data_IF_817143071149
#
_entry.id   IF_817143071149
#
_cell.length_a   1.000
_cell.length_b   1.000
_cell.length_c   1.000
_cell.angle_alpha   90.00
_cell.angle_beta   90.00
_cell.angle_gamma   90.00
#
_symmetry.space_group_name_H-M   'P 1'
#
loop_
_entity.id
_entity.type
_entity.pdbx_description
1 polymer ?
#
# COMPACT_ATOMS: atom_id res chain seq x y z
N UNK A 1 -5.56 -58.77 12.82
CA UNK A 1 -4.36 -58.70 11.89
C UNK A 1 -3.50 -60.04 10.55
N UNK A 2 -3.50 -59.28 9.85
CA UNK A 2 -2.04 -60.21 9.13
C UNK A 2 -1.38 -58.60 8.85
N UNK A 3 0.23 -58.91 8.36
CA UNK A 3 1.12 -58.29 8.72
C UNK A 3 1.61 -57.27 7.95
N UNK A 4 2.48 -56.19 7.98
CA UNK A 4 2.72 -55.14 7.48
C UNK A 4 3.92 -55.25 6.43
N UNK A 5 4.32 -56.75 6.25
CA UNK A 5 5.53 -57.20 5.62
C UNK A 5 5.07 -57.37 3.85
N UNK A 6 4.10 -57.13 3.24
CA UNK A 6 3.61 -57.26 1.96
C UNK A 6 3.99 -56.23 0.92
N UNK A 7 4.58 -55.03 1.41
CA UNK A 7 4.65 -54.37 0.73
C UNK A 7 5.91 -53.19 0.55
N UNK A 8 6.88 -53.58 1.20
CA UNK A 8 8.11 -53.92 0.61
C UNK A 8 9.29 -54.91 -0.24
N UNK A 9 9.56 -54.42 -0.91
CA UNK A 9 10.80 -55.17 -2.21
C UNK A 9 10.15 -55.65 -3.56
N UNK A 10 9.92 -54.74 -4.47
CA UNK A 10 9.96 -55.25 -5.99
C UNK A 10 10.73 -54.34 -6.62
N UNK A 11 12.44 -54.67 -6.00
CA UNK A 11 13.54 -53.70 -7.14
C UNK A 11 13.83 -55.04 -8.89
N UNK A 12 12.87 -54.06 -9.48
CA UNK A 12 13.10 -54.36 -10.95
C UNK A 12 14.69 -55.53 -11.44
N UNK A 13 14.61 -56.08 -11.24
CA UNK A 13 16.43 -56.76 -11.99
C UNK A 13 16.52 -56.37 -13.49
N UNK A 14 17.24 -56.13 -13.43
CA UNK A 14 18.08 -55.51 -14.75
C UNK A 14 18.38 -56.84 -15.05
N UNK A 15 17.58 -57.99 -16.04
CA UNK A 15 18.13 -58.67 -16.97
C UNK A 15 18.62 -58.49 -18.08
N UNK A 16 20.16 -58.54 -18.28
CA UNK A 16 21.33 -58.40 -19.35
C UNK A 16 21.24 -60.13 -19.79
N UNK A 17 20.20 -59.62 -21.11
CA UNK A 17 20.34 -60.88 -22.02
C UNK A 17 21.15 -60.51 -23.20
N UNK A 18 22.44 -60.96 -23.29
CA UNK A 18 22.86 -60.94 -24.54
C UNK A 18 22.53 -61.48 -25.95
N UNK A 19 22.35 -61.22 -27.05
CA UNK A 19 22.40 -61.76 -28.12
C UNK A 19 23.54 -61.06 -29.46
N UNK A 20 24.46 -61.79 -29.70
CA UNK A 20 25.78 -61.33 -30.51
C UNK A 20 25.32 -61.39 -32.22
N UNK A 21 26.30 -59.77 -32.28
CA UNK A 21 26.72 -60.04 -33.32
C UNK A 21 27.34 -58.25 -34.08
N UNK A 22 28.81 -58.23 -33.81
CA UNK A 22 29.74 -58.64 -34.68
C UNK A 22 30.99 -58.54 -34.41
N UNK A 23 32.09 -59.03 -34.19
CA UNK A 23 33.16 -59.04 -33.96
C UNK A 23 34.17 -57.90 -35.24
N UNK A 24 34.25 -56.99 -34.38
CA UNK A 24 35.38 -55.84 -35.45
C UNK A 24 35.36 -54.81 -34.47
N UNK A 25 35.90 -54.61 -33.23
CA UNK A 25 36.14 -53.24 -33.20
C UNK A 25 36.98 -53.76 -31.18
N UNK A 26 38.16 -53.82 -31.57
CA UNK A 26 39.28 -54.10 -30.67
C UNK A 26 40.76 -53.07 -31.55
N UNK A 27 41.37 -51.93 -30.86
CA UNK A 27 42.01 -51.37 -31.04
C UNK A 27 42.80 -51.56 -29.58
N UNK A 28 44.20 -51.81 -29.96
CA UNK A 28 45.28 -52.42 -28.26
C UNK A 28 45.31 -51.10 -27.56
N UNK A 29 46.08 -51.31 -26.49
CA UNK A 29 46.56 -50.03 -25.38
C UNK A 29 47.55 -48.92 -26.06
N UNK A 30 47.40 -47.84 -26.07
CA UNK A 30 48.50 -47.30 -26.68
C UNK A 30 48.35 -45.91 -25.36
N UNK A 31 49.40 -45.40 -24.60
CA UNK A 31 50.70 -45.06 -25.09
C UNK A 31 50.71 -43.79 -24.53
N UNK A 32 51.15 -43.08 -23.66
CA UNK A 32 51.03 -41.71 -23.08
C UNK A 32 51.75 -40.45 -24.49
N UNK A 33 50.65 -39.45 -24.77
CA UNK A 33 50.96 -38.03 -25.07
C UNK A 33 50.06 -37.18 -25.51
N UNK A 34 50.49 -36.46 -25.13
CA UNK A 34 49.32 -34.52 -25.56
C UNK A 34 47.84 -34.81 -25.16
N UNK A 35 47.48 -33.36 -23.82
CA UNK A 35 47.02 -32.19 -23.75
C UNK A 35 46.24 -31.71 -24.84
N UNK A 36 44.53 -31.94 -24.79
CA UNK A 36 43.75 -31.02 -25.23
C UNK A 36 42.57 -30.92 -24.14
N UNK A 37 42.27 -29.47 -24.15
CA UNK A 37 41.54 -28.40 -23.64
C UNK A 37 40.20 -29.28 -23.75
N UNK A 38 38.97 -28.82 -22.29
CA UNK A 38 37.56 -29.50 -22.90
C UNK A 38 37.02 -28.61 -24.14
N UNK A 39 36.52 -29.17 -24.98
CA UNK A 39 35.78 -28.50 -25.83
C UNK A 39 33.81 -28.34 -25.48
N UNK A 40 33.77 -27.38 -25.16
CA UNK A 40 32.28 -26.97 -24.44
C UNK A 40 31.32 -27.50 -25.74
N UNK A 41 30.56 -28.17 -25.07
CA UNK A 41 29.08 -28.44 -26.08
C UNK A 41 28.85 -27.23 -26.54
N UNK A 42 27.96 -27.54 -27.92
CA UNK A 42 27.39 -26.57 -28.98
C UNK A 42 26.17 -26.44 -28.18
N UNK A 43 26.06 -24.48 -28.45
CA UNK A 43 24.96 -24.02 -27.67
C UNK A 43 23.59 -24.71 -28.15
N UNK A 44 22.88 -24.91 -27.20
CA UNK A 44 21.13 -25.50 -27.92
C UNK A 44 20.53 -24.30 -28.72
N UNK A 45 19.97 -24.95 -29.32
CA UNK A 45 19.06 -24.58 -30.48
C UNK A 45 18.55 -23.20 -30.20
N UNK A 46 17.93 -22.99 -29.20
CA UNK A 46 17.23 -21.34 -28.63
C UNK A 46 18.44 -21.00 -27.55
N UNK A 47 19.83 -20.96 -27.64
CA UNK A 47 20.16 -20.10 -26.58
C UNK A 47 20.43 -18.71 -27.13
N UNK A 48 20.36 -17.91 -26.59
CA UNK A 48 19.82 -16.21 -26.41
C UNK A 48 21.84 -15.63 -26.12
N UNK A 49 21.38 -14.48 -27.18
CA UNK A 49 23.05 -13.84 -27.48
C UNK A 49 23.23 -13.20 -26.34
N UNK A 50 24.56 -13.18 -25.84
CA UNK A 50 24.94 -12.30 -24.89
C UNK A 50 24.43 -10.79 -25.40
N UNK A 51 23.92 -9.98 -24.17
CA UNK A 51 23.97 -8.37 -24.39
C UNK A 51 24.78 -7.94 -23.43
N UNK A 52 25.09 -6.70 -24.02
CA UNK A 52 25.57 -5.63 -22.90
C UNK A 52 24.92 -5.05 -22.13
N UNK A 53 25.61 -4.91 -20.92
CA UNK A 53 25.12 -4.09 -19.68
C UNK A 53 24.80 -2.87 -20.19
N UNK A 54 23.44 -2.64 -20.27
CA UNK A 54 23.14 -1.30 -20.27
C UNK A 54 23.77 -0.09 -19.85
N UNK A 55 24.21 0.77 -20.54
CA UNK A 55 25.12 2.07 -19.89
C UNK A 55 23.89 2.58 -18.64
N UNK A 56 24.45 2.67 -17.76
CA UNK A 56 23.43 3.34 -16.60
C UNK A 56 23.34 5.10 -17.26
N UNK A 57 21.42 4.72 -17.07
CA UNK A 57 20.93 6.19 -17.62
C UNK A 57 21.28 6.85 -16.39
N UNK A 58 21.90 8.20 -16.91
CA UNK A 58 22.38 9.46 -16.39
C UNK A 58 20.95 9.73 -15.29
N UNK A 59 21.12 10.00 -14.45
CA UNK A 59 19.96 10.84 -13.23
C UNK A 59 19.69 12.15 -13.87
N UNK A 60 20.30 12.62 -14.49
CA UNK A 60 20.02 14.71 -14.36
C UNK A 60 19.68 14.41 -16.28
N UNK A 61 18.84 13.36 -16.72
CA UNK A 61 18.77 13.19 -18.28
C UNK A 61 17.28 13.85 -17.96
N UNK A 62 16.60 14.67 -18.80
CA UNK A 62 15.14 15.20 -19.24
C UNK A 62 14.36 14.14 -18.72
N UNK A 63 14.11 12.98 -19.50
CA UNK A 63 13.22 12.04 -18.72
C UNK A 63 13.17 11.75 -17.30
N UNK A 64 14.01 11.56 -16.86
CA UNK A 64 14.21 11.28 -15.65
C UNK A 64 13.72 12.43 -13.99
N UNK A 65 14.34 13.89 -14.92
CA UNK A 65 13.38 14.84 -14.37
C UNK A 65 11.74 14.85 -14.50
N UNK A 66 11.47 14.81 -16.02
CA UNK A 66 9.78 14.53 -16.08
C UNK A 66 9.69 13.53 -15.38
N UNK A 67 9.70 12.11 -15.12
CA UNK A 67 9.49 11.43 -13.95
C UNK A 67 9.30 11.34 -12.65
N UNK A 68 10.05 12.38 -11.94
CA UNK A 68 10.68 12.77 -10.75
C UNK A 68 8.98 13.96 -10.81
N UNK A 69 9.56 14.95 -11.58
CA UNK A 69 8.10 16.03 -11.46
C UNK A 69 6.78 15.44 -11.79
N UNK A 70 6.85 14.64 -12.47
CA UNK A 70 5.36 13.76 -12.98
C UNK A 70 4.45 13.11 -11.48
N UNK A 71 5.77 11.99 -10.37
CA UNK A 71 5.71 11.54 -9.55
C UNK A 71 5.60 12.17 -8.54
N UNK A 72 6.31 13.89 -8.29
CA UNK A 72 5.91 14.74 -7.35
C UNK A 72 4.37 15.47 -7.74
N UNK A 73 4.10 15.97 -8.86
CA UNK A 73 2.53 16.50 -9.07
C UNK A 73 1.62 15.24 -8.22
N UNK A 74 1.93 13.81 -8.48
CA UNK A 74 1.14 12.92 -8.26
C UNK A 74 0.74 12.96 -7.02
N UNK A 75 2.36 13.13 -6.13
CA UNK A 75 2.63 13.08 -4.91
C UNK A 75 1.17 14.44 -4.13
N UNK A 76 1.85 15.64 -4.86
CA UNK A 76 1.08 17.00 -4.16
C UNK A 76 -0.43 16.74 -4.42
N UNK A 77 -0.76 15.87 -5.48
CA UNK A 77 -2.06 15.89 -5.66
C UNK A 77 -2.81 15.24 -5.04
N UNK A 78 -2.14 14.01 -4.48
CA UNK A 78 -2.52 12.72 -2.96
C UNK A 78 -3.06 13.34 -1.86
N UNK A 79 -1.78 14.34 -1.59
CA UNK A 79 -1.92 14.89 -0.45
C UNK A 79 -2.73 16.19 -0.39
N UNK A 80 -3.16 16.59 -1.00
CA UNK A 80 -4.06 17.88 -1.67
C UNK A 80 -5.21 17.38 -1.26
N UNK A 81 -5.45 15.94 -2.02
CA UNK A 81 -7.03 15.10 -2.24
C UNK A 81 -7.44 14.75 -0.70
N UNK A 82 -6.11 14.24 0.08
CA UNK A 82 -6.23 13.69 1.72
C UNK A 82 -6.71 14.84 2.57
N UNK A 83 -6.03 16.14 2.67
CA UNK A 83 -5.96 16.76 3.36
C UNK A 83 -7.13 17.66 3.27
N UNK A 84 -7.61 18.01 2.02
CA UNK A 84 -8.73 18.89 1.57
C UNK A 84 -10.18 18.19 2.24
N UNK A 85 -10.09 17.18 1.76
CA UNK A 85 -11.19 16.17 2.62
C UNK A 85 -11.70 16.71 4.10
N UNK A 86 -10.35 16.18 4.75
CA UNK A 86 -10.28 16.35 6.27
C UNK A 86 -10.86 17.56 7.08
N UNK A 87 -10.09 18.96 6.30
CA UNK A 87 -10.40 20.37 6.37
C UNK A 87 -11.68 20.34 6.24
N UNK A 88 -12.49 19.82 5.16
CA UNK A 88 -13.77 20.39 4.67
C UNK A 88 -14.75 19.81 5.35
N UNK A 89 -14.45 18.21 6.16
CA UNK A 89 -15.54 17.80 7.21
C UNK A 89 -15.32 18.10 8.32
N UNK A 90 -14.61 19.25 8.32
CA UNK A 90 -14.53 20.39 9.71
C UNK A 90 -14.46 19.48 10.78
N UNK A 91 -13.37 19.08 10.97
CA UNK A 91 -12.93 18.19 12.47
C UNK A 91 -12.05 19.64 13.39
N UNK A 92 -11.17 20.15 12.57
CA UNK A 92 -10.84 21.50 13.24
C UNK A 92 -11.61 22.29 13.64
N UNK A 93 -12.66 22.64 13.06
CA UNK A 93 -13.71 23.70 13.11
C UNK A 93 -15.20 22.62 14.13
N UNK A 94 -15.86 21.84 14.29
CA UNK A 94 -15.91 21.01 14.97
C UNK A 94 -15.66 20.95 16.86
N UNK A 95 -14.17 20.62 16.63
CA UNK A 95 -13.85 20.68 17.77
C UNK A 95 -12.80 21.72 18.35
N UNK A 96 -12.84 22.78 17.58
CA UNK A 96 -12.97 24.32 18.28
C UNK A 96 -14.15 24.62 18.43
N UNK A 97 -15.58 24.70 18.18
CA UNK A 97 -16.76 24.59 18.41
C UNK A 97 -17.23 24.03 19.51
N UNK A 98 -16.57 23.37 20.05
CA UNK A 98 -16.72 22.15 21.62
C UNK A 98 -16.20 23.17 22.33
N UNK A 99 -14.23 23.15 21.94
CA UNK A 99 -13.54 23.80 22.95
C UNK A 99 -13.68 25.39 22.85
N UNK A 100 -13.69 26.45 22.20
CA UNK A 100 -13.99 27.58 22.20
C UNK A 100 -15.83 28.06 22.47
N UNK A 101 -16.37 27.46 22.73
CA UNK A 101 -17.51 27.56 22.65
C UNK A 101 -18.64 28.45 22.22
N UNK A 102 -18.72 28.45 20.94
CA UNK A 102 -18.82 30.21 20.20
C UNK A 102 -20.42 29.51 19.83
N UNK A 103 -21.46 29.61 20.72
CA UNK A 103 -22.80 29.25 20.71
C UNK A 103 -23.58 30.12 19.81
N UNK A 104 -23.08 31.32 19.09
CA UNK A 104 -23.59 32.51 17.92
C UNK A 104 -23.59 31.14 16.59
N UNK A 105 -22.54 30.00 16.55
CA UNK A 105 -22.50 29.14 15.11
C UNK A 105 -23.46 28.35 15.22
N UNK A 106 -24.06 27.55 16.49
CA UNK A 106 -25.32 27.07 16.24
C UNK A 106 -26.57 27.05 15.30
N UNK A 107 -26.66 28.42 15.22
CA UNK A 107 -27.74 28.76 14.47
C UNK A 107 -27.75 28.26 13.13
N UNK A 108 -26.76 28.37 12.48
CA UNK A 108 -26.69 28.05 11.19
C UNK A 108 -26.96 26.35 10.88
N UNK A 109 -26.93 25.74 11.66
CA UNK A 109 -27.15 24.04 12.11
C UNK A 109 -28.53 23.44 12.35
N UNK A 110 -29.07 23.31 11.89
CA UNK A 110 -30.68 22.57 11.77
C UNK A 110 -30.46 21.69 13.36
N UNK A 111 -31.47 21.64 14.01
CA UNK A 111 -31.67 21.09 15.22
C UNK A 111 -31.50 20.00 15.25
N UNK A 112 -32.05 19.29 14.50
CA UNK A 112 -31.90 17.90 14.07
C UNK A 112 -30.36 16.80 13.33
N UNK A 113 -29.55 18.01 13.08
CA UNK A 113 -28.70 17.91 11.81
C UNK A 113 -27.73 16.57 12.56
N UNK A 114 -27.13 16.07 12.02
CA UNK A 114 -26.14 15.03 12.69
C UNK A 114 -25.04 15.58 12.90
N UNK A 115 -24.50 16.46 12.59
CA UNK A 115 -23.18 17.28 12.86
C UNK A 115 -23.14 17.81 14.55
N UNK A 116 -24.65 17.95 14.90
CA UNK A 116 -24.70 18.57 15.82
C UNK A 116 -24.93 17.99 17.43
N UNK A 117 -25.58 16.40 17.33
CA UNK A 117 -25.77 15.47 18.41
C UNK A 117 -24.97 13.93 18.00
N UNK A 118 -24.39 13.60 16.76
CA UNK A 118 -23.49 12.94 17.05
C UNK A 118 -22.19 12.95 17.18
N UNK A 119 -21.49 11.62 18.09
CA UNK A 119 -19.98 12.12 18.35
C UNK A 119 -19.36 11.86 17.16
N UNK A 120 -18.01 12.44 17.10
CA UNK A 120 -17.13 12.97 16.65
C UNK A 120 -16.69 11.77 15.58
N UNK A 121 -16.88 10.21 16.33
CA UNK A 121 -16.40 9.27 15.56
C UNK A 121 -17.76 8.45 15.06
N UNK A 122 -18.95 9.17 15.35
CA UNK A 122 -20.33 8.70 14.51
C UNK A 122 -20.23 9.15 12.99
N UNK A 123 -21.01 8.87 12.38
CA UNK A 123 -21.40 9.52 11.11
C UNK A 123 -22.01 11.04 11.50
N UNK A 124 -21.07 11.79 11.00
CA UNK A 124 -21.84 13.19 11.48
C UNK A 124 -22.19 14.40 10.07
N UNK A 125 -21.50 13.79 9.20
CA UNK A 125 -21.15 14.31 7.45
C UNK A 125 -22.20 13.50 7.09
N UNK A 126 -23.61 13.45 7.06
CA UNK A 126 -25.26 12.90 6.37
C UNK A 126 -25.75 13.54 5.40
N UNK A 127 -26.23 12.86 4.69
CA UNK A 127 -26.66 14.15 3.02
C UNK A 127 -27.47 13.10 2.31
N UNK A 128 -29.06 13.23 1.80
CA UNK A 128 -29.69 12.48 1.20
C UNK A 128 -30.41 11.56 2.30
N UNK A 129 -31.99 11.73 1.34
CA UNK A 129 -33.01 10.76 2.37
C UNK A 129 -33.22 9.50 1.18
N UNK A 130 -33.05 8.48 1.35
CA UNK A 130 -32.86 7.14 0.96
C UNK A 130 -34.10 5.74 1.65
N UNK A 131 -34.32 4.74 0.91
CA UNK A 131 -34.93 4.19 1.75
C UNK A 131 -33.43 3.27 2.42
N UNK A 132 -33.74 2.06 3.50
CA UNK A 132 -33.30 1.18 3.41
C UNK A 132 -31.80 0.34 3.04
N UNK A 133 -32.98 0.00 2.22
CA UNK A 133 -32.13 -1.38 0.59
C UNK A 133 -31.44 -0.10 -0.16
N UNK A 134 -31.70 0.53 -0.44
CA UNK A 134 -30.64 1.79 -0.99
C UNK A 134 -29.63 1.97 -0.57
N UNK A 135 -29.67 2.70 0.96
CA UNK A 135 -28.85 3.12 1.65
C UNK A 135 -27.24 1.96 2.08
N UNK A 136 -28.22 0.81 1.94
CA UNK A 136 -27.54 -0.73 2.60
C UNK A 136 -26.55 -0.70 1.53
N UNK A 137 -26.98 -0.96 0.17
CA UNK A 137 -26.38 -0.93 -1.72
C UNK A 137 -25.41 0.04 -1.52
N UNK A 138 -25.97 1.24 -1.54
CA UNK A 138 -24.61 2.09 -1.57
C UNK A 138 -23.85 2.08 -0.52
N UNK A 139 -23.66 1.64 0.42
CA UNK A 139 -22.82 1.40 1.63
C UNK A 139 -21.81 0.37 1.61
N UNK A 140 -22.20 -0.43 0.87
CA UNK A 140 -21.58 -1.80 0.33
C UNK A 140 -20.96 -1.42 -0.61
N UNK A 141 -21.70 -1.07 -1.75
CA UNK A 141 -20.92 -0.88 -3.29
C UNK A 141 -19.54 0.13 -3.19
N UNK A 142 -19.87 1.53 -2.04
CA UNK A 142 -18.79 2.14 -1.94
C UNK A 142 -17.66 1.21 -1.23
N UNK A 143 -17.55 0.52 -0.13
CA UNK A 143 -16.48 0.05 0.62
C UNK A 143 -15.80 -1.48 -0.34
N UNK A 144 -16.45 -1.75 -1.15
CA UNK A 144 -15.84 -2.14 -2.27
C UNK A 144 -15.53 -1.98 -3.12
N UNK A 145 -15.74 -0.71 -4.06
CA UNK A 145 -14.73 0.02 -4.95
C UNK A 145 -14.12 0.18 -4.13
N UNK A 146 -13.47 1.59 -2.84
CA UNK A 146 -13.09 2.70 -2.54
C UNK A 146 -12.68 1.64 -1.50
N UNK A 147 -12.93 1.12 -0.49
CA UNK A 147 -12.15 -0.41 -0.14
C UNK A 147 -11.53 -1.43 -0.35
N UNK A 148 -11.83 -2.28 -1.40
CA UNK A 148 -11.34 -3.20 -2.02
C UNK A 148 -10.43 -3.18 -3.25
N UNK A 149 -10.76 -1.64 -3.70
CA UNK A 149 -10.43 -1.48 -5.29
C UNK A 149 -9.08 -0.54 -5.42
N UNK A 150 -8.91 0.46 -3.74
CA UNK A 150 -7.65 1.03 -3.15
C UNK A 150 -7.10 0.16 -2.74
N UNK A 151 -7.47 -0.57 -2.22
CA UNK A 151 -6.25 -1.61 -1.63
C UNK A 151 -5.32 -2.15 -2.98
N UNK A 152 -6.20 -3.17 -3.85
CA UNK A 152 -5.52 -3.72 -5.04
C UNK A 152 -4.79 -2.34 -6.06
N UNK A 153 -5.06 -1.02 -6.32
CA UNK A 153 -4.37 -0.46 -6.87
C UNK A 153 -2.75 0.16 -6.22
N UNK A 154 -3.41 0.50 -4.65
CA UNK A 154 -2.12 0.71 -3.94
C UNK A 154 -1.23 -0.15 -3.67
N UNK A 155 -1.85 -1.71 -3.57
CA UNK A 155 -0.22 -2.97 -3.23
C UNK A 155 0.03 -3.06 -4.93
N UNK A 156 -0.79 -3.06 -5.70
CA UNK A 156 0.16 -2.83 -7.20
C UNK A 156 1.26 -2.05 -7.13
N UNK A 157 0.91 -0.82 -6.81
CA UNK A 157 1.80 0.52 -6.70
C UNK A 157 2.90 -0.10 -6.07
N UNK A 158 2.56 -0.29 -4.42
CA UNK A 158 3.71 -0.49 -3.47
C UNK A 158 4.28 -1.78 -3.82
N UNK A 159 3.98 -3.03 -4.43
CA UNK A 159 4.93 -3.96 -5.50
C UNK A 159 5.99 -3.75 -5.57
N UNK A 160 5.84 -2.53 -6.73
CA UNK A 160 6.62 -1.60 -7.49
C UNK A 160 7.79 -0.91 -6.93
N UNK A 161 7.97 -0.37 -6.03
CA UNK A 161 8.36 0.29 -4.93
C UNK A 161 9.61 -0.43 -3.96
N UNK A 162 8.15 -1.57 -3.66
CA UNK A 162 9.31 -2.50 -2.74
C UNK A 162 10.38 -3.42 -3.30
N UNK A 163 10.00 -3.67 -5.03
CA UNK A 163 11.35 -4.36 -5.60
C UNK A 163 12.20 -3.13 -5.75
N UNK A 164 11.87 -2.26 -6.49
CA UNK A 164 13.43 -0.58 -6.14
C UNK A 164 13.75 -1.24 -4.74
N UNK A 165 12.92 -1.05 -3.98
CA UNK A 165 13.66 -0.04 -2.56
C UNK A 165 14.78 -1.95 -2.13
N UNK A 166 13.69 -2.90 -2.04
CA UNK A 166 15.16 -4.29 -2.01
C UNK A 166 16.09 -4.22 -2.74
N UNK A 167 16.02 -4.41 -4.31
CA UNK A 167 16.87 -4.63 -4.78
C UNK A 167 18.32 -3.02 -4.68
N UNK A 168 17.77 -2.67 -4.03
CA UNK A 168 18.61 -1.04 -3.50
C UNK A 168 19.66 -1.60 -2.55
N UNK A 169 18.67 -2.23 -0.92
CA UNK A 169 19.17 -3.08 0.01
C UNK A 169 20.52 -3.93 -0.77
N UNK A 170 19.93 -4.94 -1.33
CA UNK A 170 20.85 -6.11 -1.91
C UNK A 170 22.20 -5.51 -2.63
N UNK A 171 22.08 -4.46 -3.64
CA UNK A 171 23.24 -3.80 -3.77
C UNK A 171 24.13 -2.89 -2.56
N UNK A 172 23.79 -2.60 -1.45
CA UNK A 172 24.81 -2.33 -0.33
C UNK A 172 24.99 -3.08 0.54
N UNK A 173 24.44 -3.88 1.14
CA UNK A 173 24.23 -4.98 2.38
C UNK A 173 24.18 -6.25 2.12
N UNK A 174 24.37 -6.71 2.90
CA UNK A 174 24.04 -8.33 3.08
C UNK A 174 22.88 -8.76 3.13
N UNK A 175 22.29 -9.38 2.87
CA UNK A 175 20.86 -9.88 3.21
C UNK A 175 20.58 -11.40 3.09
N UNK A 176 19.98 -11.94 4.58
CA UNK A 176 19.39 -13.08 4.12
C UNK A 176 19.12 -13.72 3.17
N UNK A 177 19.32 -15.19 2.15
CA UNK A 177 19.03 -15.77 1.12
C UNK A 177 17.17 -15.86 1.40
N UNK A 178 16.75 -16.27 2.38
CA UNK A 178 15.30 -16.37 2.77
C UNK A 178 14.30 -15.30 2.38
N UNK A 179 15.22 -13.87 2.89
CA UNK A 179 14.37 -13.00 2.59
C UNK A 179 14.30 -12.46 1.05
N UNK A 180 15.31 -12.79 0.26
CA UNK A 180 15.12 -12.59 -0.98
C UNK A 180 14.24 -13.70 -1.61
N UNK A 181 14.61 -14.80 -1.37
CA UNK A 181 13.47 -16.06 -1.86
C UNK A 181 11.71 -15.77 -1.39
N UNK A 182 11.83 -15.17 -0.16
CA UNK A 182 10.54 -14.71 0.43
C UNK A 182 10.03 -13.91 -0.39
N UNK A 183 10.68 -12.64 -0.53
CA UNK A 183 10.19 -11.77 -1.60
C UNK A 183 10.10 -11.97 -2.98
N UNK A 184 11.03 -12.90 -3.78
CA UNK A 184 10.60 -13.23 -5.21
C UNK A 184 9.79 -14.14 -5.48
N UNK A 185 9.28 -14.76 -3.86
CA UNK A 185 8.14 -16.05 -4.91
C UNK A 185 7.35 -16.23 -3.49
N UNK A 186 7.30 -15.47 -2.63
CA UNK A 186 6.06 -15.12 -1.03
C UNK A 186 5.64 -14.21 -0.66
N UNK A 187 5.05 -13.44 -1.67
CA UNK A 187 5.00 -12.51 -1.81
C UNK A 187 3.20 -12.33 -1.40
N UNK A 188 2.59 -13.32 -0.65
CA UNK A 188 1.70 -13.04 -0.42
C UNK A 188 1.66 -13.81 1.29
N UNK A 189 2.81 -14.81 1.70
CA UNK A 189 3.12 -14.95 2.54
C UNK A 189 3.27 -14.31 4.05
N UNK A 190 2.67 -14.83 5.03
CA UNK A 190 2.79 -14.47 6.58
C UNK A 190 4.38 -14.88 6.70
N UNK A 191 5.00 -15.98 6.40
CA UNK A 191 5.73 -16.19 6.73
C UNK A 191 7.11 -15.48 5.83
N UNK A 192 6.73 -14.92 4.95
CA UNK A 192 7.60 -13.75 4.37
C UNK A 192 7.77 -12.31 5.19
N UNK A 193 6.35 -12.02 5.66
CA UNK A 193 6.55 -10.88 6.68
C UNK A 193 7.16 -11.05 7.75
N UNK A 194 7.67 -12.26 8.46
CA UNK A 194 8.02 -12.55 9.87
C UNK A 194 9.83 -12.38 9.05
N UNK A 195 10.31 -12.99 7.69
CA UNK A 195 11.24 -12.99 7.50
C UNK A 195 12.11 -11.93 7.18
N UNK A 196 10.87 -10.48 6.71
CA UNK A 196 11.01 -9.23 6.42
C UNK A 196 11.53 -8.40 8.05
N UNK A 197 10.71 -9.05 8.93
CA UNK A 197 11.14 -8.34 10.13
C UNK A 197 12.51 -8.69 10.80
N UNK A 198 12.72 -10.05 10.85
CA UNK A 198 13.83 -10.74 11.26
C UNK A 198 14.89 -10.39 10.40
N UNK A 199 15.06 -9.52 9.39
CA UNK A 199 16.03 -9.34 8.03
C UNK A 199 16.29 -7.51 8.90
N UNK A 200 15.31 -7.53 10.11
CA UNK A 200 15.96 -5.69 10.13
C UNK A 200 17.05 -5.92 11.27
N UNK A 201 17.08 -7.00 11.75
CA UNK A 201 18.25 -7.19 13.05
C UNK A 201 19.51 -7.58 12.51
N UNK A 202 19.71 -7.83 11.10
CA UNK A 202 20.52 -8.75 10.35
C UNK A 202 21.38 -7.69 9.62
N UNK A 203 20.62 -6.75 9.08
CA UNK A 203 21.51 -5.58 8.35
C UNK A 203 22.48 -4.36 9.24
N UNK A 204 23.01 -4.34 8.93
CA UNK A 204 23.90 -3.23 9.49
C UNK A 204 23.96 -1.57 9.36
N UNK A 205 23.34 -1.04 8.41
CA UNK A 205 23.26 -0.01 7.88
C UNK A 205 21.49 1.06 8.80
N UNK A 206 21.75 1.62 9.42
CA UNK A 206 20.62 2.55 9.67
C UNK A 206 19.52 2.42 8.88
N UNK A 207 19.92 3.10 7.45
CA UNK A 207 18.76 3.08 6.48
C UNK A 207 18.08 2.33 5.96
N UNK A 208 19.06 1.24 5.49
CA UNK A 208 18.25 0.16 5.16
C UNK A 208 17.47 -0.60 6.62
N UNK A 209 18.02 -0.41 7.52
CA UNK A 209 16.54 -0.73 8.68
C UNK A 209 15.48 -0.15 8.71
N UNK A 210 15.37 1.16 8.64
CA UNK A 210 14.64 2.03 8.16
C UNK A 210 13.71 1.65 7.28
N UNK A 211 14.44 1.71 6.23
CA UNK A 211 13.35 0.80 4.74
C UNK A 211 12.53 -0.04 5.22
N UNK A 212 13.26 -1.19 5.77
CA UNK A 212 12.76 -2.41 5.95
C UNK A 212 11.62 -2.31 7.16
N UNK A 213 11.81 -1.50 7.75
CA UNK A 213 11.05 -1.34 8.97
C UNK A 213 9.25 -0.53 8.03
N UNK A 214 9.92 0.16 7.28
CA UNK A 214 9.23 0.99 6.37
C UNK A 214 7.83 0.43 5.95
N UNK A 215 8.79 -0.62 4.55
CA UNK A 215 7.92 -1.32 4.50
C UNK A 215 6.97 -2.16 4.80
N UNK A 216 7.16 -2.87 5.96
CA UNK A 216 6.55 -3.90 7.25
C UNK A 216 5.23 -3.03 7.46
N UNK A 217 5.79 -1.66 7.73
CA UNK A 217 4.61 -0.78 8.68
C UNK A 217 3.16 -0.66 7.09
N UNK A 218 4.36 -0.12 5.62
CA UNK A 218 3.43 -0.29 4.50
C UNK A 218 2.36 -1.24 4.01
N UNK A 219 2.83 -2.51 4.30
CA UNK A 219 2.24 -3.79 4.37
C UNK A 219 1.11 -3.67 5.36
N UNK A 220 0.93 -3.53 6.86
CA UNK A 220 -0.03 -3.27 7.62
C UNK A 220 -0.85 -2.25 7.54
N UNK A 221 -0.46 -1.39 6.96
CA UNK A 221 -1.38 -0.08 6.44
C UNK A 221 -2.50 -0.58 5.42
N UNK A 222 -1.53 -1.05 4.49
CA UNK A 222 -2.85 -1.86 3.13
C UNK A 222 -3.69 -2.63 3.60
N UNK A 223 -3.16 -3.62 4.49
CA UNK A 223 -4.07 -4.55 4.99
C UNK A 223 -5.14 -3.94 5.81
N UNK A 224 -5.10 -2.84 6.98
CA UNK A 224 -6.01 -2.57 7.12
C UNK A 224 -6.69 -1.23 6.54
N UNK A 225 -6.35 -0.58 5.50
CA UNK A 225 -6.84 0.46 4.65
C UNK A 225 -8.39 -0.05 3.92
N UNK A 226 -8.56 -1.35 3.71
CA UNK A 226 -10.28 -1.75 3.65
C UNK A 226 -11.12 -1.49 4.99
N UNK A 227 -10.79 -1.67 6.44
CA UNK A 227 -11.13 -1.41 7.73
C UNK A 227 -11.21 -0.14 8.18
N UNK A 228 -10.14 0.53 7.60
CA UNK A 228 -10.19 1.63 7.60
C UNK A 228 -11.05 2.53 6.88
N UNK A 229 -11.23 2.57 5.60
CA UNK A 229 -12.12 3.15 5.20
C UNK A 229 -13.99 3.08 5.21
N UNK A 230 -13.76 1.65 5.54
CA UNK A 230 -15.26 1.36 6.24
C UNK A 230 -15.72 1.77 7.57
N UNK A 231 -14.39 2.17 8.16
CA UNK A 231 -14.78 2.98 9.60
C UNK A 231 -15.28 4.49 9.04
N UNK A 232 -15.21 4.93 8.13
CA UNK A 232 -15.28 6.17 7.61
C UNK A 232 -16.41 6.69 7.22
N UNK A 233 -16.70 5.48 6.24
CA UNK A 233 -18.27 5.84 5.53
C UNK A 233 -19.23 4.54 6.75
N UNK A 234 -20.46 5.70 6.31
CA UNK A 234 -21.71 4.35 7.16
C UNK A 234 -23.44 5.54 6.64
N UNK A 235 -24.15 4.65 7.02
CA UNK A 235 -25.38 5.31 7.13
C UNK A 235 -26.10 5.51 8.47
N UNK A 236 -27.01 6.51 8.91
CA UNK A 236 -27.97 6.57 10.17
C UNK A 236 -29.23 6.87 9.63
N UNK A 237 -30.34 6.65 10.99
CA UNK A 237 -31.34 6.70 10.72
C UNK A 237 -31.87 8.74 10.66
N UNK A 238 -32.34 8.88 9.44
CA UNK A 238 -32.71 10.62 9.26
C UNK A 238 -33.14 10.88 10.14
N UNK A 239 -33.29 12.47 11.21
CA UNK A 239 -33.64 12.93 12.26
C UNK A 239 -34.79 13.77 11.29
N UNK A 240 -35.84 14.07 11.87
CA UNK A 240 -36.97 15.26 11.38
C UNK A 240 -36.70 16.34 12.43
N UNK A 241 -36.85 17.34 12.19
CA UNK A 241 -37.44 18.76 13.61
C UNK A 241 -38.56 18.52 13.62
N UNK A 242 -39.16 17.93 14.51
CA UNK A 242 -40.82 18.37 14.52
C UNK A 242 -41.19 18.86 15.98
N UNK A 243 -42.34 19.67 15.56
CA UNK A 243 -43.01 20.77 16.46
C UNK A 243 -43.70 19.88 17.47
N UNK A 244 -44.28 20.15 18.68
CA UNK A 244 -45.13 19.97 19.72
C UNK A 244 -46.30 20.69 19.59
N UNK A 245 -47.07 20.68 19.18
CA UNK A 245 -48.15 21.63 19.32
C UNK A 245 -49.67 20.94 19.84
N UNK A 246 -49.70 21.87 20.88
CA UNK A 246 -51.08 21.58 21.33
C UNK A 246 -52.56 22.19 20.79
N UNK A 247 -53.30 21.82 20.28
CA UNK A 247 -54.52 22.74 19.20
C UNK A 247 -55.46 22.87 20.42
N UNK A 248 -56.05 24.01 20.95
CA UNK A 248 -57.14 24.40 21.57
C UNK A 248 -58.24 23.15 21.42
N UNK A 249 -58.17 22.39 22.36
CA UNK A 249 -59.48 21.23 22.36
C UNK A 249 -59.00 20.00 22.71
N UNK A 250 -57.86 19.78 22.04
CA UNK A 250 -57.42 18.21 22.29
C UNK A 250 -56.25 18.28 23.56
N UNK A 251 -56.74 17.17 23.94
CA UNK A 251 -55.33 16.87 25.45
C UNK A 251 -54.36 16.13 25.04
N UNK A 252 -54.41 16.37 23.51
CA UNK A 252 -53.14 15.20 23.07
C UNK A 252 -52.14 16.39 22.25
N UNK A 253 -50.99 16.08 22.46
CA UNK A 253 -50.16 16.60 21.69
C UNK A 253 -49.91 15.98 20.30
N UNK A 254 -49.82 16.96 19.22
CA UNK A 254 -49.08 15.97 17.54
C UNK A 254 -48.14 17.25 17.57
N UNK A 255 -47.45 15.88 17.32
CA UNK A 255 -45.81 16.26 15.97
C UNK A 255 -46.14 16.63 14.67
N UNK A 256 -45.27 17.90 14.78
CA UNK A 256 -45.79 18.55 13.47
C UNK A 256 -44.42 18.43 13.00
N UNK A 257 -44.09 18.34 11.33
CA UNK A 257 -42.41 18.24 10.65
C UNK A 257 -42.46 19.59 10.21
N UNK A 258 -41.51 20.28 10.99
CA UNK A 258 -40.92 21.34 10.48
C UNK A 258 -40.28 21.31 8.21
N UNK A 259 -40.99 22.06 7.91
CA UNK A 259 -40.02 21.85 6.26
C UNK A 259 -38.91 22.56 6.70
N UNK A 260 -37.87 22.42 5.78
CA UNK A 260 -36.50 22.96 5.18
C UNK A 260 -36.44 24.46 5.24
N UNK A 261 -38.09 25.17 4.81
CA UNK A 261 -38.17 26.54 4.79
C UNK A 261 -38.41 27.45 5.50
N UNK A 262 -39.35 26.50 5.96
CA UNK A 262 -39.30 27.06 7.99
C UNK A 262 -38.47 27.14 8.91
N UNK A 263 -37.70 25.98 8.69
CA UNK A 263 -36.27 25.86 9.41
C UNK A 263 -35.22 26.95 9.31
N UNK A 264 -35.01 27.13 7.99
CA UNK A 264 -33.98 28.35 7.19
C UNK A 264 -34.44 29.39 7.16
N UNK A 265 -35.75 29.82 7.27
CA UNK A 265 -36.09 31.19 7.96
C UNK A 265 -35.75 31.43 9.54
N UNK A 266 -36.45 30.84 10.16
CA UNK A 266 -35.76 30.47 11.28
C UNK A 266 -34.36 30.56 11.87
N UNK A 267 -33.65 29.91 11.26
CA UNK A 267 -31.88 30.46 11.36
C UNK A 267 -31.74 31.46 10.50
N UNK A 268 -32.37 32.26 9.74
CA UNK A 268 -32.06 33.52 9.15
C UNK A 268 -31.73 34.45 10.35
N UNK A 269 -33.41 34.30 10.55
CA UNK A 269 -33.88 35.61 12.00
C UNK A 269 -32.88 35.17 13.10
N UNK A 270 -32.55 34.36 13.48
CA UNK A 270 -31.81 33.72 14.96
C UNK A 270 -30.11 34.66 14.41
N UNK A 271 -29.63 34.25 13.32
CA UNK A 271 -28.22 34.82 12.97
C UNK A 271 -28.60 36.29 12.91
N UNK A 272 -29.97 37.01 11.93
CA UNK A 272 -29.86 38.19 12.55
C UNK A 272 -29.87 38.84 13.74
N UNK A 273 -30.71 38.52 14.22
CA UNK A 273 -30.61 38.87 15.62
C UNK A 273 -29.12 38.78 16.85
N UNK A 274 -28.60 38.07 16.36
CA UNK A 274 -27.04 37.24 17.32
C UNK A 274 -26.12 38.27 16.76
N UNK A 275 -26.59 39.20 15.04
CA UNK A 275 -25.51 39.91 14.56
C UNK A 275 -25.91 41.39 14.39
N UNK A 276 -27.10 41.52 15.37
CA UNK A 276 -27.08 42.75 15.98
C UNK A 276 -28.23 43.74 14.63
N UNK A 277 -29.11 42.60 13.80
CA UNK A 277 -29.73 43.13 12.72
C UNK A 277 -29.61 42.44 11.64
N UNK A 278 -30.53 42.23 10.93
CA UNK A 278 -30.57 42.06 8.92
C UNK A 278 -30.59 43.39 8.45
N UNK A 279 -29.79 43.83 6.83
CA UNK A 279 -29.28 44.75 6.31
C UNK A 279 -30.85 44.94 5.78
N UNK A 280 -31.45 46.03 5.29
CA UNK A 280 -32.78 46.67 4.74
C UNK A 280 -33.47 45.93 3.56
N UNK A 281 -33.03 44.71 3.41
CA UNK A 281 -34.18 43.99 2.79
C UNK A 281 -35.60 43.03 3.48
N UNK A 282 -35.19 43.24 4.55
CA UNK A 282 -36.73 42.34 5.55
C UNK A 282 -36.54 43.87 6.55
N UNK A 283 -37.48 44.55 6.58
CA UNK A 283 -37.49 45.32 8.24
C UNK A 283 -38.61 44.85 9.28
N UNK A 284 -37.92 44.50 10.23
CA UNK A 284 -38.35 44.08 11.39
C UNK A 284 -39.87 43.54 11.23
N UNK A 285 -39.57 41.91 11.87
CA UNK A 285 -40.39 41.48 12.32
C UNK A 285 -39.61 39.99 12.67
N UNK A 286 -39.27 39.25 13.50
CA UNK A 286 -39.06 37.89 13.57
C UNK A 286 -40.01 37.26 13.18
N UNK A 287 -39.87 36.66 11.88
CA UNK A 287 -41.29 35.97 11.54
C UNK A 287 -42.03 34.62 12.06
N UNK A 288 -42.99 35.17 11.67
CA UNK A 288 -44.28 34.76 12.67
C UNK A 288 -44.75 33.29 11.56
N UNK A 289 -44.17 31.92 12.38
CA UNK A 289 -44.43 31.12 11.31
C UNK A 289 -45.62 30.47 11.93
N UNK A 290 -46.35 30.52 10.41
CA UNK A 290 -47.88 29.49 10.77
C UNK A 290 -47.58 28.20 10.79
N UNK A 291 -48.32 27.27 11.47
CA UNK A 291 -48.03 25.89 11.47
C UNK A 291 -49.49 25.33 12.37
N UNK A 292 -49.63 24.37 11.45
CA UNK A 292 -51.21 23.48 11.11
C UNK A 292 -52.64 24.69 11.71
N UNK A 293 -52.67 26.46 11.34
CA UNK A 293 -53.12 27.24 11.50
C UNK A 293 -52.93 28.36 12.89
N UNK A 294 -51.51 27.88 13.44
CA UNK A 294 -51.53 28.48 14.67
C UNK A 294 -50.28 29.39 14.37
N UNK A 295 -50.12 30.76 14.50
CA UNK A 295 -48.88 31.57 14.54
C UNK A 295 -48.21 31.67 15.18
N UNK A 296 -46.68 31.05 15.46
CA UNK A 296 -45.76 30.81 16.06
C UNK A 296 -45.11 32.10 16.32
N UNK A 297 -44.52 32.80 17.25
CA UNK A 297 -43.36 33.58 17.18
C UNK A 297 -42.17 32.91 17.50
N UNK A 298 -41.26 33.36 16.93
CA UNK A 298 -39.56 33.34 16.64
C UNK A 298 -39.33 32.88 18.11
N UNK A 299 -39.38 33.60 18.98
CA UNK A 299 -38.95 33.08 20.57
C UNK A 299 -39.18 32.15 21.07
N UNK A 300 -40.14 30.86 20.48
CA UNK A 300 -40.93 29.98 21.03
C UNK A 300 -39.52 29.31 20.76
N UNK A 301 -38.77 28.82 19.75
CA UNK A 301 -38.26 28.34 19.25
C UNK A 301 -36.51 28.48 19.16
N UNK A 302 -35.95 29.61 20.07
CA UNK A 302 -34.87 29.96 20.19
C UNK A 302 -34.69 30.60 21.54
N UNK A 303 -33.49 30.59 22.18
CA UNK A 303 -33.34 30.85 23.79
C UNK A 303 -32.41 32.38 23.74
N UNK A 304 -32.79 33.38 24.59
CA UNK A 304 -32.20 34.24 24.67
C UNK A 304 -30.69 34.68 24.19
N UNK A 305 -29.76 33.86 24.13
CA UNK A 305 -28.23 33.55 23.76
C UNK A 305 -28.18 33.19 22.07
N UNK A 306 -29.65 33.33 21.45
CA UNK A 306 -30.50 32.12 20.24
C UNK A 306 -29.97 31.43 19.88
N UNK A 307 -29.52 30.05 20.46
CA UNK A 307 -29.84 28.26 20.48
C UNK A 307 -30.76 27.63 20.77
N UNK A 308 -31.57 26.66 19.55
CA UNK A 308 -31.96 25.90 19.75
C UNK A 308 -33.27 25.40 20.81
N UNK A 309 -34.08 25.73 21.35
CA UNK A 309 -34.70 25.23 22.41
C UNK A 309 -35.70 23.74 22.08
N UNK A 310 -34.82 22.91 22.49
CA UNK A 310 -34.75 21.45 22.31
C UNK A 310 -35.72 21.00 23.61
N UNK A 311 -36.82 19.82 22.96
CA UNK A 311 -37.53 19.24 24.55
C UNK A 311 -37.15 17.88 24.69
N UNK A 312 -36.51 17.80 26.07
CA UNK A 312 -35.60 17.07 26.99
C UNK A 312 -35.74 16.91 28.32
N UNK A 313 -35.56 16.07 29.21
CA UNK A 313 -35.92 15.61 30.23
C UNK A 313 -35.99 17.14 31.33
N UNK A 314 -34.97 17.65 31.04
CA UNK A 314 -34.19 18.95 31.85
C UNK A 314 -35.48 20.03 31.40
N UNK A 315 -35.52 20.04 29.98
CA UNK A 315 -36.25 21.21 29.51
C UNK A 315 -37.71 20.46 28.65
N UNK A 316 -38.84 20.32 29.76
CA UNK A 316 -39.90 19.50 29.39
C UNK A 316 -41.03 20.74 28.29
N UNK A 317 -40.47 22.11 28.72
CA UNK A 317 -40.57 23.61 28.09
C UNK A 317 -40.84 23.46 26.29
N UNK A 318 -39.24 22.64 26.00
CA UNK A 318 -38.77 22.89 24.31
C UNK A 318 -39.89 22.60 23.79
N UNK A 319 -40.39 23.19 22.41
CA UNK A 319 -41.46 22.95 21.16
C UNK A 319 -40.40 21.79 20.54
N UNK A 320 -39.47 21.76 20.08
CA UNK A 320 -38.41 21.26 19.00
C UNK A 320 -38.18 19.55 19.85
N UNK A 321 -38.24 18.60 18.55
CA UNK A 321 -38.31 17.18 19.12
C UNK A 321 -37.89 16.64 17.67
N UNK A 322 -36.35 16.21 18.11
CA UNK A 322 -35.92 14.91 16.81
C UNK A 322 -36.24 13.75 17.07
N UNK A 323 -37.30 13.34 16.28
CA UNK A 323 -37.64 12.10 15.85
C UNK A 323 -37.27 10.84 14.76
N UNK A 324 -36.74 9.86 14.78
CA UNK A 324 -35.94 9.27 13.73
C UNK A 324 -37.33 9.10 12.75
N UNK A 325 -36.77 9.28 11.31
CA UNK A 325 -37.96 9.34 9.89
C UNK A 325 -37.70 7.63 9.87
N UNK A 326 -38.30 7.10 8.72
CA UNK A 326 -38.39 6.37 7.87
C UNK A 326 -37.43 5.97 7.08
N UNK A 327 -36.61 7.33 7.02
CA UNK A 327 -35.66 7.24 5.78
C UNK A 327 -34.30 7.18 6.48
N UNK A 328 -33.67 7.03 5.58
CA UNK A 328 -32.11 6.95 5.86
C UNK A 328 -31.01 8.03 4.90
N UNK A 329 -29.94 7.94 6.07
CA UNK A 329 -29.31 9.62 5.42
C UNK A 329 -27.40 8.48 5.23
N UNK A 330 -27.14 8.73 4.27
CA UNK A 330 -25.89 7.87 3.99
C UNK A 330 -24.73 9.08 4.56
N UNK A 331 -23.33 9.12 4.88
CA UNK A 331 -22.50 9.85 5.32
C UNK A 331 -20.93 9.20 5.58
N UNK A 332 -20.41 10.45 6.33
CA UNK A 332 -18.80 10.36 6.40
C UNK A 332 -18.73 10.44 8.30
N UNK A 333 -18.22 9.77 8.64
CA UNK A 333 -17.57 10.41 10.02
C UNK A 333 -16.02 10.81 9.72
N UNK A 334 -16.52 12.07 10.40
CA UNK A 334 -15.32 13.42 10.09
C UNK A 334 -14.12 12.98 10.94
N UNK A 335 -14.27 12.70 12.12
CA UNK A 335 -13.44 11.93 13.16
C UNK A 335 -12.68 10.54 12.15
N UNK A 336 -12.71 9.28 11.86
CA UNK A 336 -12.00 8.59 11.04
C UNK A 336 -12.12 9.09 9.93
N UNK A 337 -12.67 10.02 8.99
CA UNK A 337 -12.02 10.61 7.79
C UNK A 337 -10.53 11.77 8.16
N UNK A 338 -10.94 11.85 9.21
CA UNK A 338 -9.31 13.03 9.20
C UNK A 338 -8.31 11.88 9.80
N UNK A 339 -8.24 11.19 11.01
CA UNK A 339 -7.81 9.43 10.88
C UNK A 339 -7.04 9.43 9.66
N UNK A 340 -7.87 8.31 8.73
CA UNK A 340 -7.60 7.86 7.58
C UNK A 340 -6.89 8.83 6.50
N UNK A 341 -7.37 10.16 6.04
CA UNK A 341 -6.52 11.03 5.27
C UNK A 341 -5.09 11.05 6.34
N UNK A 342 -4.96 12.07 7.65
CA UNK A 342 -3.52 11.56 8.46
C UNK A 342 -2.34 10.33 7.88
N UNK A 343 -3.20 9.32 8.41
CA UNK A 343 -2.64 8.10 7.93
C UNK A 343 -2.35 7.53 6.78
N UNK A 344 -2.91 7.86 5.68
CA UNK A 344 -2.64 7.98 4.53
C UNK A 344 -1.43 9.24 4.23
N UNK A 345 -1.66 9.88 4.20
CA UNK A 345 -0.48 11.51 4.20
C UNK A 345 1.13 10.65 4.54
N UNK A 346 1.31 10.01 6.14
CA UNK A 346 2.24 9.75 6.12
C UNK A 346 2.85 8.77 5.68
N UNK A 347 1.68 7.75 5.66
CA UNK A 347 2.18 6.60 4.24
C UNK A 347 2.69 6.70 2.96
N UNK A 348 1.74 8.10 2.02
CA UNK A 348 2.01 8.35 0.86
C UNK A 348 3.69 9.37 1.14
N UNK A 349 4.12 9.90 2.07
CA UNK A 349 5.17 10.76 2.57
C UNK A 349 6.73 9.61 2.21
N UNK A 350 6.41 8.59 3.35
CA UNK A 350 7.43 7.55 3.51
C UNK A 350 7.56 6.78 2.24
N UNK A 351 6.76 6.99 1.23
CA UNK A 351 6.29 5.98 -0.21
C UNK A 351 7.01 6.42 -1.03
N UNK A 352 7.15 7.92 -0.98
CA UNK A 352 8.18 9.01 -1.84
C UNK A 352 9.29 9.16 -1.79
N UNK A 353 9.61 9.03 -0.04
CA UNK A 353 11.17 9.10 0.30
C UNK A 353 11.83 7.85 0.21
N UNK A 354 11.10 6.49 0.02
CA UNK A 354 11.70 5.05 -0.08
C UNK A 354 11.71 5.58 -1.69
N UNK A 355 10.88 5.97 -2.60
CA UNK A 355 10.99 5.63 -4.35
C UNK A 355 12.17 7.01 -4.37
N UNK A 356 12.09 8.23 -3.47
CA UNK A 356 13.34 9.40 -4.48
C UNK A 356 14.92 8.21 -3.74
N UNK A 357 15.03 8.12 -2.66
CA UNK A 357 15.91 7.13 -2.22
C UNK A 357 16.61 6.00 -3.29
N UNK A 358 15.50 5.40 -3.76
CA UNK A 358 15.58 3.78 -4.53
C UNK A 358 15.80 4.87 -6.04
N UNK A 359 15.24 5.52 -6.72
CA UNK A 359 15.40 5.81 -7.67
C UNK A 359 16.49 6.68 -8.20
N UNK A 360 16.97 7.56 -7.01
CA UNK A 360 18.95 8.70 -6.84
C UNK A 360 19.64 7.18 -7.20
N UNK A 361 19.97 6.10 -5.96
CA UNK A 361 20.99 5.52 -6.19
C UNK A 361 20.89 4.18 -6.31
N UNK A 362 19.64 3.36 -6.61
CA UNK A 362 19.40 2.03 -7.69
C UNK A 362 20.22 2.18 -8.83
N UNK A 363 21.47 1.66 -8.84
CA UNK A 363 22.11 1.23 -9.89
C UNK A 363 21.51 -0.18 -10.84
N UNK A 364 21.49 -0.80 -9.98
CA UNK A 364 20.99 -2.14 -11.21
C UNK A 364 19.43 -1.56 -11.76
N UNK A 365 18.32 -1.35 -11.09
CA UNK A 365 17.15 -0.82 -11.40
C UNK A 365 17.43 0.25 -12.68
N UNK A 366 18.48 1.33 -12.52
CA UNK A 366 18.57 2.21 -13.65
C UNK A 366 19.09 0.84 -14.93
N UNK A 367 20.21 0.13 -14.57
CA UNK A 367 20.45 -0.54 -15.74
C UNK A 367 19.68 -1.44 -16.40
N UNK A 368 18.22 -1.98 -16.15
CA UNK A 368 17.08 -2.04 -16.30
C UNK A 368 17.27 -3.80 -15.97
N UNK A 369 17.72 -3.78 -14.41
CA UNK A 369 17.44 -5.32 -14.39
C UNK A 369 16.58 -4.73 -13.00
N UNK A 370 15.55 -5.44 -13.25
CA UNK A 370 14.25 -5.24 -12.47
C UNK A 370 14.27 -6.66 -11.49
N UNK A 371 13.66 -6.79 -10.64
CA UNK A 371 13.23 -7.71 -10.19
C UNK A 371 11.81 -8.59 -10.60
N UNK A 372 12.24 -9.87 -10.92
CA UNK A 372 11.20 -10.55 -11.87
C UNK A 372 11.56 -12.01 -12.04
N UNK A 373 10.39 -12.45 -11.94
CA UNK A 373 10.60 -14.06 -11.66
C UNK A 373 11.12 -14.88 -11.88
N UNK A 374 11.52 -15.04 -13.38
CA UNK A 374 12.31 -15.89 -14.16
C UNK A 374 14.13 -15.61 -13.64
N UNK A 375 14.37 -14.02 -13.74
CA UNK A 375 15.58 -13.59 -12.76
C UNK A 375 16.04 -14.00 -11.89
N UNK A 376 14.82 -13.77 -10.58
CA UNK A 376 15.46 -14.66 -9.29
C UNK A 376 15.51 -16.09 -9.67
N UNK A 377 14.96 -16.44 -10.20
CA UNK A 377 14.63 -17.95 -10.10
C UNK A 377 16.40 -18.31 -10.86
N UNK A 378 16.63 -17.73 -11.57
CA UNK A 378 18.65 -17.69 -11.91
C UNK A 378 19.11 -17.56 -11.28
N UNK A 379 18.93 -16.26 -10.57
CA UNK A 379 20.27 -16.16 -9.47
C UNK A 379 20.59 -17.09 -7.90
N UNK A 380 19.15 -17.15 -8.07
CA UNK A 380 18.96 -18.47 -6.64
C UNK A 380 19.36 -19.78 -7.36
N UNK A 381 19.25 -19.71 -8.02
CA UNK A 381 19.50 -21.51 -8.57
C UNK A 381 21.30 -21.55 -8.87
N UNK A 382 21.46 -20.26 -9.43
CA UNK A 382 23.16 -20.10 -9.32
C UNK A 382 24.13 -19.96 -8.27
N UNK A 383 23.00 -19.15 -7.59
CA UNK A 383 23.84 -18.91 -6.25
C UNK A 383 23.86 -20.57 -5.66
N UNK A 384 22.51 -21.05 -5.53
CA UNK A 384 22.66 -22.52 -4.46
C UNK A 384 23.75 -23.34 -4.89
N UNK A 385 23.77 -23.68 -6.37
CA UNK A 385 24.53 -24.57 -7.36
C UNK A 385 26.22 -24.31 -7.23
N UNK A 386 26.62 -22.93 -6.89
CA UNK A 386 27.58 -22.50 -6.56
C UNK A 386 28.00 -22.46 -5.35
N UNK A 387 27.42 -22.62 -4.32
CA UNK A 387 27.57 -23.31 -2.98
C UNK A 387 27.61 -24.36 -2.53
N UNK A 388 26.38 -25.46 -2.97
CA UNK A 388 26.05 -26.85 -2.62
C UNK A 388 26.57 -27.77 -3.65
N UNK A 389 26.96 -27.59 -4.70
CA UNK A 389 27.20 -27.57 -6.05
C UNK A 389 25.99 -28.35 -6.74
N UNK A 390 26.29 -28.95 -8.01
CA UNK A 390 25.41 -29.32 -9.28
C UNK A 390 23.83 -29.80 -8.46
N UNK A 391 24.54 -31.47 -7.34
CA UNK A 391 23.23 -32.31 -7.55
C UNK A 391 22.56 -32.13 -6.43
N UNK A 392 21.85 -30.65 -6.59
CA UNK A 392 20.75 -30.31 -5.43
C UNK A 392 19.33 -31.24 -5.31
N UNK A 393 18.83 -31.83 -6.63
CA UNK A 393 17.92 -32.36 -6.99
C UNK A 393 17.34 -33.54 -6.43
N UNK A 394 18.12 -34.44 -5.68
CA UNK A 394 17.94 -35.03 -4.87
C UNK A 394 17.54 -35.28 -3.11
N UNK A 395 18.14 -33.79 -2.83
CA UNK A 395 17.75 -33.20 -1.30
C UNK A 395 16.10 -33.15 -1.19
N UNK A 396 15.63 -33.94 0.15
CA UNK A 396 14.28 -33.54 0.12
C UNK A 396 14.23 -31.93 0.65
N UNK A 397 12.84 -31.26 0.78
CA UNK A 397 13.06 -29.69 1.28
C UNK A 397 13.12 -29.43 2.19
N UNK A 398 12.95 -30.44 3.00
CA UNK A 398 13.40 -29.62 4.67
C UNK A 398 15.02 -30.20 4.94
N UNK A 399 15.34 -31.22 4.16
CA UNK A 399 16.98 -30.85 4.44
C UNK A 399 17.77 -29.71 3.54
N UNK A 400 17.19 -29.20 2.42
CA UNK A 400 17.68 -28.75 1.58
C UNK A 400 17.31 -27.16 2.31
N UNK A 401 16.11 -26.92 2.86
CA UNK A 401 15.51 -25.30 3.79
C UNK A 401 16.82 -25.44 4.86
N UNK A 402 16.60 -26.47 5.70
CA UNK A 402 17.87 -26.58 7.00
C UNK A 402 19.32 -26.27 6.49
N UNK A 403 19.91 -26.60 5.07
CA UNK A 403 20.75 -26.01 4.95
C UNK A 403 21.11 -24.19 4.18
N UNK A 404 20.04 -23.96 3.42
CA UNK A 404 19.64 -22.78 2.82
C UNK A 404 19.79 -21.77 4.15
N UNK A 405 18.98 -22.67 5.63
CA UNK A 405 18.53 -21.06 6.83
C UNK A 405 20.00 -21.46 7.61
N UNK A 406 21.27 -21.70 7.15
CA UNK A 406 22.66 -22.22 7.89
C UNK A 406 23.38 -20.89 6.70
N UNK A 407 23.24 -20.78 5.55
CA UNK A 407 23.92 -19.76 5.03
C UNK A 407 23.86 -18.40 5.11
N UNK A 408 25.01 -17.66 5.17
CA UNK A 408 25.34 -16.03 5.30
C UNK A 408 24.52 -15.93 4.57
N UNK A 409 24.69 -14.16 4.69
CA UNK A 409 23.94 -13.34 4.22
C UNK A 409 24.72 -12.78 2.91
N UNK A 410 23.63 -13.06 1.91
CA UNK A 410 23.72 -12.25 0.44
C UNK A 410 23.73 -11.48 -0.30
N UNK A 411 24.53 -10.44 -0.91
CA UNK A 411 24.73 -9.63 -1.84
C UNK A 411 25.08 -9.71 -3.03
N UNK A 412 24.63 -8.65 -3.70
CA UNK A 412 25.11 -8.43 -5.34
C UNK A 412 26.47 -8.36 -5.40
N UNK A 413 27.17 -9.04 -6.27
CA UNK A 413 28.43 -9.59 -6.77
C UNK A 413 28.68 -9.09 -8.01
N UNK A 414 29.96 -7.51 -8.69
CA UNK A 414 29.92 -8.12 -10.13
C UNK A 414 31.29 -8.26 -10.17
N UNK A 415 31.74 -9.27 -10.87
CA UNK A 415 32.97 -9.81 -11.57
C UNK A 415 33.45 -9.25 -13.21
N UNK A 416 34.38 -8.93 -13.15
CA UNK A 416 34.93 -8.41 -14.66
C UNK A 416 36.01 -8.97 -14.98
N UNK A 417 36.09 -9.51 -16.59
CA UNK A 417 37.41 -9.96 -17.01
C UNK A 417 37.63 -9.14 -18.63
N UNK A 418 38.51 -8.28 -18.82
CA UNK A 418 38.09 -7.90 -19.84
C UNK A 418 37.32 -6.59 -20.09
N UNK A 419 36.14 -7.38 -21.36
CA UNK A 419 35.32 -7.07 -21.82
C UNK A 419 33.79 -7.37 -21.22
N UNK A 420 34.17 -8.38 -20.54
CA UNK A 420 33.02 -9.44 -19.98
C UNK A 420 32.66 -8.69 -18.33
N UNK A 421 31.29 -9.43 -17.93
CA UNK A 421 31.35 -8.74 -16.67
C UNK A 421 29.98 -9.81 -16.67
N UNK A 422 30.12 -10.34 -15.19
CA UNK A 422 29.13 -11.39 -14.83
C UNK A 422 28.25 -10.92 -13.28
N UNK A 423 27.05 -10.89 -13.23
CA UNK A 423 26.44 -10.17 -12.27
C UNK A 423 25.66 -11.77 -11.29
N UNK A 424 25.96 -11.74 -10.34
CA UNK A 424 25.73 -13.44 -9.41
C UNK A 424 24.89 -12.82 -7.67
N UNK A 425 24.19 -13.52 -6.90
CA UNK A 425 24.39 -13.68 -5.52
C UNK A 425 25.88 -13.70 -4.90
N UNK A 426 26.12 -13.42 -4.14
CA UNK A 426 27.37 -13.62 -3.20
C UNK A 426 27.46 -13.73 -1.85
N UNK A 427 28.31 -14.39 -0.76
CA UNK A 427 28.45 -13.80 0.29
C UNK A 427 29.54 -12.61 0.48
N UNK A 428 30.45 -12.34 -0.30
CA UNK A 428 31.38 -11.68 -0.54
C UNK A 428 31.01 -10.19 -1.96
N UNK A 429 30.04 -9.67 -1.45
CA UNK A 429 29.43 -8.66 -2.59
C UNK A 429 30.68 -7.99 -2.61
N UNK A 430 30.62 -7.29 -4.17
CA UNK A 430 32.34 -6.41 -4.60
C UNK A 430 31.86 -5.90 -6.18
N UNK A 431 32.33 -5.33 -6.46
CA UNK A 431 32.45 -4.51 -7.84
C UNK A 431 31.84 -3.92 -8.21
N UNK A 432 30.48 -3.26 -7.51
CA UNK A 432 29.31 -2.95 -7.47
C UNK A 432 29.77 -1.46 -8.79
N UNK A 433 30.84 -1.12 -8.37
CA UNK A 433 31.58 0.15 -9.65
C UNK A 433 31.34 -0.44 -10.92
N UNK A 434 32.09 -1.44 -11.03
CA UNK A 434 32.07 -2.20 -12.60
C UNK A 434 30.98 -2.20 -13.32
N UNK A 435 29.11 -2.20 -12.70
CA UNK A 435 27.76 -1.56 -13.25
C UNK A 435 28.09 -0.50 -13.75
N UNK A 436 28.74 0.87 -13.58
CA UNK A 436 29.20 2.44 -14.52
C UNK A 436 29.56 2.53 -15.23
N UNK A 437 30.38 0.77 -15.65
CA UNK A 437 31.91 0.63 -17.17
C UNK A 437 31.07 0.45 -17.54
N UNK A 438 31.35 1.67 -18.75
CA UNK A 438 30.78 1.69 -20.29
C UNK A 438 31.42 1.00 -21.13
N UNK A 439 30.67 -0.17 -21.73
CA UNK A 439 31.38 -1.58 -22.47
C UNK A 439 31.26 -2.44 -22.40
N UNK A 440 30.95 -2.89 -21.17
CA UNK A 440 30.72 -4.21 -20.61
C UNK A 440 29.91 -5.03 -20.97
N UNK A 441 30.15 -6.31 -21.31
CA UNK A 441 29.70 -7.39 -21.87
C UNK A 441 29.09 -8.20 -20.78
N UNK A 442 27.41 -8.80 -20.88
CA UNK A 442 27.26 -9.85 -20.23
C UNK A 442 27.68 -11.40 -20.79
N UNK A 443 28.86 -11.72 -19.42
CA UNK A 443 29.09 -13.22 -19.92
C UNK A 443 28.87 -13.94 -18.98
N UNK A 444 29.30 -15.62 -19.03
CA UNK A 444 28.92 -16.67 -18.08
C UNK A 444 30.38 -16.55 -17.16
N UNK A 445 29.71 -17.29 -16.35
CA UNK A 445 30.69 -17.62 -14.84
C UNK A 445 31.85 -18.49 -15.80
N UNK A 446 31.40 -19.89 -16.44
CA UNK A 446 32.71 -20.85 -16.83
C UNK A 446 33.54 -20.19 -17.71
N UNK A 447 33.31 -19.28 -18.16
CA UNK A 447 34.52 -17.72 -19.22
C UNK A 447 35.20 -17.28 -18.45
N UNK A 448 34.64 -16.89 -17.55
CA UNK A 448 35.50 -16.37 -16.01
C UNK A 448 36.51 -16.88 -15.12
N UNK A 449 36.13 -18.50 -15.06
CA UNK A 449 36.99 -19.24 -14.40
C UNK A 449 38.20 -19.49 -14.70
N UNK A 450 37.76 -19.75 -16.16
CA UNK A 450 38.98 -20.35 -16.79
C UNK A 450 40.45 -19.33 -17.43
N UNK A 451 40.22 -18.32 -16.46
CA UNK A 451 41.82 -17.58 -16.53
C UNK A 451 41.65 -16.89 -14.91
N UNK A 452 42.91 -17.19 -14.25
CA UNK A 452 43.38 -16.83 -13.16
C UNK A 452 42.85 -15.16 -12.95
N UNK A 453 42.03 -14.61 -12.00
CA UNK A 453 41.70 -13.61 -11.19
C UNK A 453 42.76 -13.02 -10.79
N UNK A 454 43.43 -12.18 -11.36
CA UNK A 454 44.23 -10.51 -11.05
C UNK A 454 43.20 -9.72 -11.38
N UNK A 455 42.90 -8.68 -10.51
CA UNK A 455 42.11 -7.19 -10.62
C UNK A 455 43.60 -6.53 -10.92
N UNK A 456 43.97 -6.73 -12.12
CA UNK A 456 45.11 -5.65 -12.47
C UNK A 456 44.82 -5.06 -13.65
N UNK A 457 43.76 -3.68 -14.48
CA UNK A 457 43.96 -3.40 -15.60
C UNK A 457 44.93 -2.21 -15.37
N UNK A 458 45.75 -2.13 -16.56
CA UNK A 458 46.55 -1.29 -17.24
C UNK A 458 45.52 -0.43 -16.93
N UNK A 459 46.27 1.23 -17.12
CA UNK A 459 45.97 2.39 -17.51
C UNK A 459 45.93 2.26 -19.13
N UNK A 460 45.03 2.51 -19.73
CA UNK A 460 45.28 3.01 -21.17
C UNK A 460 46.41 4.37 -21.46
N UNK A 461 47.51 4.07 -21.50
CA UNK A 461 48.51 4.65 -21.86
C UNK A 461 48.01 5.58 -23.36
N UNK A 462 47.75 7.13 -23.37
CA UNK A 462 47.38 8.25 -23.68
C UNK A 462 48.54 8.05 -25.67
N UNK A 463 48.38 7.51 -25.64
CA UNK A 463 49.08 7.87 -27.32
C UNK A 463 49.55 9.38 -27.84
N UNK A 464 50.16 9.62 -27.86
CA UNK A 464 51.02 11.09 -27.91
C UNK A 464 49.53 11.95 -29.02
#
# INVERSE_FOLDING_TARGET
>A
MPSIEEYLLKEPRLNVHSVNSSKDDLPRPYGSQFQSQPVSPPPPPNALPPKPLRPLRKYCTVRNGLITFGVFLVYAACIIGSVLPGLIAGFPFYTLLDIFGNRRLAVRLFPCDPSLYSGRFAINLAWGSFTYTSVKILDAGLNLILGRGSQVFLSWLSYHLFSMAILRILQKERVPLQLYTAMAFDTTSIKGAWYQLRAVTKVDTVRARVTLIWLAVSVAYLIALPTLLDLTTGYMVEYKTMVNITTAGDSTYKLIELDYDQLDRISLDAHCASSGGCRVDYPGQFTDVLIAGQNMSFKAFVDDNYNWVMQTDETPRGILQCVPSTTYQWGLSSGYLWIVCALTNFWIAGMFAVWIDSFRNGILWRSGRGFGRYRNIIDIAEHLQARFGHDLCGYTHEELEKKVDALDPVGIEVLAEGEWAHIRLSQNPGGQHLLCTPGLQYGGIGRLNNRRVSATWPLPSRGL
#
